data_IF_407400169383
#
_entry.id   IF_407400169383
#
_cell.length_a   1.000
_cell.length_b   1.000
_cell.length_c   1.000
_cell.angle_alpha   90.00
_cell.angle_beta   90.00
_cell.angle_gamma   90.00
#
_symmetry.space_group_name_H-M   'P 1'
#
loop_
_entity.id
_entity.type
_entity.pdbx_description
1 polymer ?
#
# COMPACT_ATOMS: atom_id res chain seq x y z
N UNK A 1 13.09 -28.25 8.79
CA UNK A 1 12.57 -27.73 10.01
C UNK A 1 13.70 -26.19 10.06
N UNK A 2 13.60 -25.49 8.98
CA UNK A 2 12.48 -24.41 9.14
C UNK A 2 12.22 -23.76 7.75
N UNK A 3 11.85 -24.56 6.61
CA UNK A 3 11.48 -23.98 5.42
C UNK A 3 10.03 -22.76 5.99
N UNK A 4 10.68 -21.40 6.66
CA UNK A 4 10.01 -20.57 7.16
C UNK A 4 9.73 -19.51 6.02
N UNK A 5 8.35 -20.08 5.31
CA UNK A 5 8.00 -19.39 4.16
C UNK A 5 8.49 -17.81 4.28
N UNK A 6 8.93 -17.51 3.20
CA UNK A 6 8.81 -16.10 3.15
C UNK A 6 7.73 -15.54 3.12
N UNK A 7 6.95 -15.60 3.91
CA UNK A 7 5.55 -14.52 4.21
C UNK A 7 5.61 -13.24 3.57
N UNK A 8 6.62 -12.83 2.40
CA UNK A 8 6.00 -11.84 1.83
C UNK A 8 5.08 -11.10 1.68
N UNK A 9 5.00 -9.51 1.96
CA UNK A 9 4.00 -8.68 1.95
C UNK A 9 3.72 -8.83 0.15
N UNK A 10 2.16 -9.08 0.13
CA UNK A 10 1.69 -9.01 -1.11
C UNK A 10 1.12 -7.45 -1.85
N UNK A 11 0.79 -6.71 -0.76
CA UNK A 11 0.40 -5.41 -0.96
C UNK A 11 1.05 -4.14 -0.34
N UNK A 12 1.15 -3.35 -0.33
CA UNK A 12 1.26 -2.24 0.67
C UNK A 12 1.05 -2.33 1.69
N UNK A 13 -0.99 -2.75 2.04
CA UNK A 13 -1.12 -2.45 2.79
C UNK A 13 -1.31 -3.15 4.07
N UNK A 14 -0.48 -4.72 3.58
CA UNK A 14 -0.19 -5.75 4.60
C UNK A 14 1.27 -5.19 5.39
N UNK A 15 2.09 -4.49 4.44
CA UNK A 15 3.03 -3.86 5.27
C UNK A 15 2.82 -2.86 6.28
N UNK A 16 1.61 -1.37 6.17
CA UNK A 16 1.08 -1.04 6.96
C UNK A 16 0.65 -1.56 8.10
N UNK A 17 -0.18 -2.89 8.23
CA UNK A 17 -0.86 -3.74 9.05
C UNK A 17 0.45 -4.39 10.20
N UNK A 18 1.45 -4.39 9.65
CA UNK A 18 2.81 -5.34 9.98
C UNK A 18 3.40 -4.48 10.57
N UNK A 19 3.85 -3.20 10.48
CA UNK A 19 4.20 -1.73 10.84
C UNK A 19 3.35 -1.05 12.10
N UNK A 20 2.32 -1.26 11.83
CA UNK A 20 1.21 -0.94 13.03
C UNK A 20 1.56 -1.61 14.31
N UNK A 21 1.52 -3.07 14.33
CA UNK A 21 1.56 -4.24 15.18
C UNK A 21 2.96 -3.96 15.53
N UNK A 22 4.09 -3.03 15.24
CA UNK A 22 5.88 -3.50 15.61
C UNK A 22 6.15 -2.30 16.17
N UNK A 23 5.63 -0.87 15.57
CA UNK A 23 6.03 0.31 16.07
C UNK A 23 5.51 0.61 16.98
N UNK A 24 6.01 1.59 18.09
CA UNK A 24 5.83 2.65 18.86
C UNK A 24 4.94 3.16 18.82
N UNK A 25 3.88 3.45 18.94
CA UNK A 25 2.66 4.07 18.64
C UNK A 25 2.65 5.46 18.61
N UNK A 26 3.23 6.27 19.17
CA UNK A 26 3.62 7.37 18.93
C UNK A 26 4.58 7.78 17.47
N UNK A 27 5.48 7.03 17.25
CA UNK A 27 6.37 6.88 15.93
C UNK A 27 5.10 6.92 15.13
N UNK A 28 4.24 5.64 15.06
CA UNK A 28 3.30 5.14 14.42
C UNK A 28 2.16 6.23 13.79
N UNK A 29 2.29 7.05 14.82
CA UNK A 29 0.89 8.14 14.54
C UNK A 29 1.33 9.15 13.80
N UNK A 30 2.47 9.35 14.03
CA UNK A 30 3.57 10.33 12.90
C UNK A 30 3.89 9.81 11.42
N UNK A 31 4.05 8.38 11.53
CA UNK A 31 4.13 8.22 10.06
C UNK A 31 2.90 7.89 9.22
N UNK A 32 1.57 7.02 9.99
CA UNK A 32 0.89 6.96 9.30
C UNK A 32 -0.07 8.53 9.03
N UNK A 33 -0.47 9.13 9.94
CA UNK A 33 -0.80 10.04 10.10
C UNK A 33 -1.00 10.91 9.02
N UNK A 34 -2.07 11.78 8.63
CA UNK A 34 -2.23 13.08 7.47
C UNK A 34 -2.23 13.87 8.27
N UNK A 35 -2.80 15.05 7.49
CA UNK A 35 -3.06 16.40 8.14
C UNK A 35 -4.69 16.91 8.57
N UNK A 36 -4.94 17.21 9.39
CA UNK A 36 -6.67 17.54 10.23
C UNK A 36 -7.25 16.21 10.00
N UNK A 37 -8.08 15.79 8.85
CA UNK A 37 -9.30 14.97 9.02
C UNK A 37 -8.93 14.12 7.89
N UNK A 38 -8.03 13.97 7.63
CA UNK A 38 -7.02 12.84 6.58
C UNK A 38 -7.53 13.13 5.16
N UNK A 39 -8.39 14.08 4.83
CA UNK A 39 -9.36 14.45 3.49
C UNK A 39 -8.53 14.09 2.51
N UNK A 40 -7.55 14.34 2.39
CA UNK A 40 -6.54 14.35 1.48
C UNK A 40 -5.70 13.34 1.17
N UNK A 41 -5.37 12.44 1.94
CA UNK A 41 -5.13 10.81 2.28
C UNK A 41 -6.13 9.81 1.63
N UNK A 42 -6.76 10.55 1.92
CA UNK A 42 -8.40 9.46 1.14
C UNK A 42 -8.70 10.11 0.04
N UNK A 43 -8.52 11.27 -0.47
CA UNK A 43 -8.89 11.44 -2.09
C UNK A 43 -7.18 11.20 -2.96
N UNK A 44 -6.60 11.14 -2.45
CA UNK A 44 -5.14 10.72 -2.98
C UNK A 44 -5.43 8.93 -3.64
N UNK A 45 -6.03 8.01 -2.35
CA UNK A 45 -6.32 6.81 -2.85
C UNK A 45 -7.76 6.81 -3.26
N UNK A 46 -8.55 7.70 -3.74
CA UNK A 46 -9.56 7.52 -4.46
C UNK A 46 -9.25 8.08 -5.93
N UNK A 47 -8.52 8.63 -5.85
CA UNK A 47 -8.33 9.67 -7.40
C UNK A 47 -7.72 8.14 -8.01
N UNK A 48 -7.01 7.39 -7.56
CA UNK A 48 -7.00 6.26 -8.78
C UNK A 48 -7.91 5.42 -9.40
N UNK A 49 -9.01 5.61 -8.19
CA UNK A 49 -10.56 4.88 -8.88
C UNK A 49 -11.08 5.75 -9.95
N UNK A 50 -10.33 7.13 -10.10
CA UNK A 50 -10.98 8.02 -11.18
C UNK A 50 -10.96 7.43 -12.74
N UNK A 51 -9.68 6.97 -12.82
CA UNK A 51 -9.35 6.15 -14.95
C UNK A 51 -9.05 5.00 -14.14
N UNK A 52 -9.59 4.18 -15.24
CA UNK A 52 -8.73 2.71 -15.77
C UNK A 52 -7.71 2.59 -16.70
N UNK A 53 -7.15 1.65 -16.38
CA UNK A 53 -5.81 1.14 -17.29
C UNK A 53 -6.81 0.11 -18.16
N UNK A 54 -6.62 0.89 -20.11
CA UNK A 54 -7.43 -0.18 -21.08
C UNK A 54 -6.47 -1.01 -21.21
N UNK A 55 -6.37 -1.85 -21.14
CA UNK A 55 -5.14 -3.75 -21.81
C UNK A 55 -5.43 -2.73 -22.95
N UNK A 56 -4.03 -3.25 -23.43
CA UNK A 56 -3.86 -3.33 -24.78
C UNK A 56 -3.07 -4.56 -25.78
N UNK A 57 -3.68 -5.06 -26.46
CA UNK A 57 -3.01 -6.29 -27.20
C UNK A 57 -1.87 -6.24 -28.11
N UNK A 58 -1.28 -7.27 -28.91
CA UNK A 58 -0.33 -7.16 -30.08
C UNK A 58 0.52 -5.95 -29.95
N UNK A 59 0.74 -5.14 -28.69
CA UNK A 59 1.72 -4.22 -28.66
C UNK A 59 3.59 -3.97 -28.53
N UNK A 60 3.66 -5.56 -28.98
CA UNK A 60 5.28 -6.14 -29.30
C UNK A 60 5.81 -5.22 -27.78
N UNK A 61 5.63 -6.50 -26.65
CA UNK A 61 6.43 -5.97 -25.83
C UNK A 61 7.30 -7.45 -24.74
N UNK A 62 8.22 -6.92 -24.78
CA UNK A 62 9.24 -8.07 -24.34
C UNK A 62 8.98 -8.02 -22.13
N UNK A 63 9.41 -8.89 -22.41
CA UNK A 63 9.65 -9.12 -20.49
C UNK A 63 11.25 -9.65 -20.19
#
# INVERSE_FOLDING_TARGET
MDDELQVGFSTLSDLEEAAAKKADRAAWAYIQGGAGEEWTMRANREAFHRRTLRPRVLVNVET
#
